data_IF_685756375430
#
_entry.id   IF_685756375430
#
_cell.length_a   1.000
_cell.length_b   1.000
_cell.length_c   1.000
_cell.angle_alpha   90.00
_cell.angle_beta   90.00
_cell.angle_gamma   90.00
#
_symmetry.space_group_name_H-M   'P 1'
#
loop_
_entity.id
_entity.type
_entity.pdbx_description
1 polymer ?
#
# COMPACT_ATOMS: atom_id res chain seq x y z
N UNK A 1 1.41 25.19 -23.75
CA UNK A 1 1.82 23.27 -24.00
C UNK A 1 2.26 23.08 -22.44
N UNK A 2 2.72 23.88 -21.16
CA UNK A 2 2.91 22.83 -20.18
C UNK A 2 1.50 22.60 -19.17
N UNK A 3 0.06 22.92 -19.06
CA UNK A 3 -1.21 23.07 -18.84
C UNK A 3 -1.57 21.58 -19.28
N UNK A 4 -1.17 21.55 -20.78
CA UNK A 4 -1.69 19.83 -21.50
C UNK A 4 -0.91 18.92 -20.98
N UNK A 5 1.02 19.32 -21.12
CA UNK A 5 1.54 18.34 -20.51
C UNK A 5 0.78 17.69 -19.07
N UNK A 6 0.37 18.74 -17.92
CA UNK A 6 -0.37 18.44 -16.84
C UNK A 6 -1.20 17.04 -16.65
N UNK A 7 -1.99 18.13 -17.96
CA UNK A 7 -3.53 16.90 -18.50
C UNK A 7 -2.82 15.62 -18.97
N UNK A 8 -1.94 15.38 -19.80
CA UNK A 8 -1.48 14.29 -20.31
C UNK A 8 -1.06 13.64 -19.05
N UNK A 9 -0.45 14.07 -17.81
CA UNK A 9 0.57 13.09 -16.98
C UNK A 9 -0.54 12.39 -16.11
N UNK A 10 -1.50 13.68 -15.86
CA UNK A 10 -2.65 13.05 -14.59
C UNK A 10 -3.95 13.06 -15.38
N UNK A 11 -4.58 13.13 -16.05
CA UNK A 11 -5.56 13.46 -16.94
C UNK A 11 -5.85 11.93 -17.12
N UNK A 12 -7.18 11.32 -17.16
CA UNK A 12 -7.95 10.22 -18.39
C UNK A 12 -7.71 10.55 -19.53
N UNK A 13 -6.80 11.51 -20.14
CA UNK A 13 -7.29 11.38 -21.70
C UNK A 13 -5.65 11.26 -22.37
N UNK A 14 -6.44 10.70 -23.92
CA UNK A 14 -5.74 9.65 -24.96
C UNK A 14 -4.95 11.46 -25.15
N UNK A 15 -3.95 11.11 -26.08
CA UNK A 15 -2.73 11.76 -27.02
C UNK A 15 -3.71 13.00 -28.20
N UNK A 16 -5.17 12.34 -28.28
CA UNK A 16 -6.01 12.24 -29.72
C UNK A 16 -7.50 13.52 -29.27
N UNK A 17 -7.51 12.91 -27.61
CA UNK A 17 -8.67 13.82 -26.82
C UNK A 17 -7.50 15.02 -26.94
N UNK A 18 -6.51 15.30 -26.49
CA UNK A 18 -5.45 16.34 -26.19
C UNK A 18 -5.06 17.43 -27.22
N UNK A 19 -4.84 16.67 -28.42
CA UNK A 19 -4.74 17.54 -29.71
C UNK A 19 -6.07 18.17 -30.36
N UNK A 20 -7.26 17.24 -29.66
CA UNK A 20 -8.49 18.13 -29.98
C UNK A 20 -9.12 19.33 -29.22
N UNK A 21 -8.59 19.02 -27.95
CA UNK A 21 -9.11 19.83 -27.23
C UNK A 21 -8.30 21.17 -27.08
N UNK A 22 -6.67 20.98 -27.95
CA UNK A 22 -5.77 21.99 -27.71
C UNK A 22 -5.76 22.22 -29.12
N UNK A 23 -6.04 22.23 -29.69
CA UNK A 23 -5.84 22.73 -31.53
C UNK A 23 -4.14 22.57 -32.02
N UNK A 24 -3.61 21.71 -31.01
CA UNK A 24 -2.22 21.22 -31.68
C UNK A 24 -1.83 19.79 -32.15
N UNK A 25 -1.53 19.60 -33.28
CA UNK A 25 -1.10 18.29 -33.53
C UNK A 25 -0.49 17.44 -32.57
N UNK A 26 -0.93 16.06 -32.68
CA UNK A 26 -0.54 14.55 -31.88
C UNK A 26 1.39 15.01 -31.87
N UNK A 27 1.62 14.76 -32.81
CA UNK A 27 3.37 15.04 -33.11
C UNK A 27 3.90 16.09 -32.34
N UNK A 28 3.28 17.53 -32.17
CA UNK A 28 3.99 18.61 -31.91
C UNK A 28 3.75 18.87 -29.70
N UNK A 29 2.09 17.68 -29.49
CA UNK A 29 2.37 17.44 -28.35
C UNK A 29 3.59 16.03 -27.88
N UNK A 30 3.13 15.42 -28.56
CA UNK A 30 4.39 14.03 -28.61
C UNK A 30 5.67 14.75 -28.15
N UNK A 31 6.19 15.46 -29.01
CA UNK A 31 7.50 16.16 -29.16
C UNK A 31 7.88 17.26 -27.43
N UNK A 32 6.83 17.65 -27.66
CA UNK A 32 6.95 18.67 -26.46
C UNK A 32 7.05 18.04 -24.83
N UNK A 33 5.96 16.88 -24.77
CA UNK A 33 5.71 16.08 -23.83
C UNK A 33 7.23 14.96 -23.69
N UNK A 34 7.76 14.42 -24.51
CA UNK A 34 8.75 13.75 -24.47
C UNK A 34 10.17 14.39 -24.46
N UNK A 35 10.18 16.00 -24.75
CA UNK A 35 11.61 17.28 -24.59
C UNK A 35 10.83 17.57 -22.49
N UNK A 36 9.89 17.38 -22.16
CA UNK A 36 9.84 17.50 -20.76
C UNK A 36 10.10 16.51 -20.06
N UNK A 37 9.30 15.58 -20.14
CA UNK A 37 9.97 14.38 -18.84
C UNK A 37 11.32 14.08 -18.59
N UNK A 38 12.63 13.98 -19.23
CA UNK A 38 13.63 14.22 -18.37
C UNK A 38 13.80 15.77 -17.64
N UNK A 39 12.87 16.94 -17.15
CA UNK A 39 13.12 18.12 -17.11
C UNK A 39 12.47 18.25 -15.46
N UNK A 40 12.09 17.15 -14.55
CA UNK A 40 10.98 16.96 -13.99
C UNK A 40 11.83 17.79 -12.55
N UNK A 41 11.50 18.18 -12.02
CA UNK A 41 12.12 18.72 -10.88
C UNK A 41 12.44 17.54 -9.53
N UNK A 42 13.50 17.87 -8.97
CA UNK A 42 14.05 17.33 -8.08
C UNK A 42 12.48 17.27 -6.59
N UNK A 43 12.95 16.19 -5.81
CA UNK A 43 11.81 15.69 -5.43
C UNK A 43 12.23 15.89 -4.26
N UNK A 44 11.15 17.19 -3.04
CA UNK A 44 12.09 17.78 -1.87
C UNK A 44 10.79 17.20 -1.23
N UNK A 45 10.68 16.44 0.36
CA UNK A 45 10.50 16.32 1.30
C UNK A 45 10.08 17.72 2.39
N UNK A 46 8.43 16.85 2.32
CA UNK A 46 7.90 18.49 3.20
C UNK A 46 8.59 18.22 4.92
N UNK A 47 8.91 19.25 4.78
CA UNK A 47 9.26 19.30 6.76
C UNK A 47 8.17 19.30 7.40
N UNK A 48 8.45 18.02 8.71
CA UNK A 48 7.37 18.20 9.15
C UNK A 48 8.10 18.02 10.59
N UNK A 49 7.22 18.27 11.96
CA UNK A 49 7.92 17.93 12.80
C UNK A 49 7.31 15.87 13.05
N UNK A 50 6.63 16.00 13.48
CA UNK A 50 5.58 14.37 12.99
C UNK A 50 5.38 13.80 11.90
N UNK A 51 5.02 12.54 11.75
CA UNK A 51 4.34 11.81 10.37
C UNK A 51 3.77 10.63 10.93
N UNK A 52 2.33 10.39 10.37
CA UNK A 52 2.15 8.58 10.66
C UNK A 52 2.31 8.18 9.08
N UNK A 53 3.24 7.36 8.57
CA UNK A 53 3.80 7.41 7.57
C UNK A 53 2.82 5.99 7.34
N UNK A 54 2.06 5.86 5.94
CA UNK A 54 1.33 4.45 4.85
C UNK A 54 2.88 4.06 4.11
N UNK A 55 3.25 3.24 4.34
CA UNK A 55 3.93 2.58 3.08
C UNK A 55 3.53 1.31 2.21
N UNK A 56 3.68 1.78 1.17
CA UNK A 56 3.04 0.31 0.49
C UNK A 56 4.11 0.36 -0.82
N UNK A 57 4.06 -0.99 -1.72
CA UNK A 57 4.52 -0.86 -3.21
C UNK A 57 3.96 -1.49 -3.98
N UNK A 58 4.50 -0.38 -5.45
CA UNK A 58 3.07 -1.45 -6.54
C UNK A 58 4.81 -1.69 -7.73
N UNK A 59 4.08 -2.75 -8.21
CA UNK A 59 4.93 -3.34 -9.24
C UNK A 59 4.29 -2.66 -10.26
N UNK A 60 5.21 -2.70 -11.68
CA UNK A 60 4.69 -2.41 -12.69
C UNK A 60 5.51 -3.10 -13.99
N UNK A 61 5.08 -2.77 -15.22
CA UNK A 61 6.04 -4.08 -16.29
C UNK A 61 7.21 -3.07 -16.39
N UNK A 62 8.41 -3.93 -16.75
CA UNK A 62 9.35 -3.53 -17.17
C UNK A 62 10.41 -3.40 -15.70
N UNK A 63 9.89 -4.42 -14.90
CA UNK A 63 10.65 -4.69 -14.03
C UNK A 63 10.84 -3.57 -12.76
N UNK A 64 9.93 -2.04 -12.90
CA UNK A 64 9.86 -1.20 -12.09
C UNK A 64 8.83 -1.51 -10.54
N UNK A 65 9.47 -1.20 -9.57
CA UNK A 65 8.70 -1.23 -8.47
C UNK A 65 8.89 -0.10 -7.77
N UNK A 66 7.87 0.96 -7.43
CA UNK A 66 7.99 2.22 -6.58
C UNK A 66 7.21 1.95 -5.14
N UNK A 67 7.78 2.32 -4.29
CA UNK A 67 7.23 2.07 -2.50
C UNK A 67 7.52 4.04 -2.67
N UNK A 68 5.90 4.44 -1.78
CA UNK A 68 5.82 5.32 -1.06
C UNK A 68 6.15 5.41 -0.13
N UNK A 69 6.17 6.48 0.67
CA UNK A 69 5.75 6.93 1.77
C UNK A 69 5.10 8.24 2.00
N UNK A 70 3.92 8.04 2.55
CA UNK A 70 2.78 8.73 2.96
C UNK A 70 2.46 8.82 4.15
N UNK A 71 2.55 10.75 4.14
CA UNK A 71 1.74 10.86 5.29
C UNK A 71 -0.03 10.60 5.22
N UNK A 72 0.06 10.06 6.31
CA UNK A 72 -1.69 10.29 6.37
C UNK A 72 -2.26 11.22 6.47
N UNK A 73 -2.18 11.75 7.57
CA UNK A 73 -2.70 13.03 8.07
C UNK A 73 -2.56 14.33 6.84
N UNK A 74 -1.90 14.38 6.76
CA UNK A 74 -1.82 15.75 5.53
C UNK A 74 -1.91 15.20 4.33
N UNK A 75 -2.12 13.99 3.58
CA UNK A 75 -2.11 12.87 2.60
C UNK A 75 -1.34 13.37 1.02
N UNK A 76 0.02 13.73 2.12
CA UNK A 76 1.49 14.00 1.27
C UNK A 76 2.27 13.03 1.47
N UNK A 77 2.96 12.68 -0.32
CA UNK A 77 4.06 11.53 -0.67
C UNK A 77 5.63 12.07 0.26
N UNK A 78 5.87 12.12 0.79
CA UNK A 78 7.42 12.34 2.25
C UNK A 78 8.35 12.09 1.00
N UNK A 79 8.41 10.46 0.80
CA UNK A 79 9.21 10.09 0.14
C UNK A 79 9.06 9.28 -1.08
N UNK A 80 9.81 8.75 -2.28
CA UNK A 80 9.23 7.23 -3.01
C UNK A 80 10.88 7.04 -3.54
N UNK A 81 10.88 5.64 -3.66
CA UNK A 81 11.71 5.30 -4.33
C UNK A 81 11.24 4.03 -5.66
N UNK A 82 12.25 3.70 -6.51
CA UNK A 82 12.05 3.30 -7.81
C UNK A 82 12.82 1.84 -7.46
N UNK A 83 12.79 0.86 -7.27
CA UNK A 83 13.41 -0.27 -7.06
C UNK A 83 12.82 -1.52 -7.95
N UNK A 84 13.68 -2.51 -8.04
CA UNK A 84 13.13 -4.03 -8.63
C UNK A 84 12.32 -4.87 -7.59
N UNK A 85 12.33 -4.24 -6.11
CA UNK A 85 11.88 -5.29 -5.61
C UNK A 85 11.73 -4.48 -4.04
N UNK A 86 10.60 -4.54 -3.22
CA UNK A 86 10.50 -4.19 -1.54
C UNK A 86 11.72 -4.75 -0.76
N UNK A 87 12.96 -4.23 -0.87
CA UNK A 87 14.30 -4.98 -0.67
C UNK A 87 14.07 -4.56 1.39
N UNK A 88 14.94 -4.87 2.41
CA UNK A 88 15.00 -4.45 3.55
C UNK A 88 15.82 -3.30 3.54
N UNK A 89 16.90 -3.53 3.21
CA UNK A 89 17.94 -2.35 3.03
C UNK A 89 17.39 -1.57 2.30
N UNK A 90 17.00 -1.38 1.45
CA UNK A 90 16.02 0.01 0.87
C UNK A 90 15.34 0.76 1.71
N UNK A 91 14.76 -0.17 2.30
CA UNK A 91 13.01 0.49 3.18
C UNK A 91 13.96 1.03 4.40
N UNK A 92 14.92 0.24 5.18
CA UNK A 92 15.55 0.84 6.21
C UNK A 92 16.46 2.35 5.97
N UNK A 93 17.17 2.40 4.57
CA UNK A 93 17.70 3.27 4.41
C UNK A 93 16.69 4.54 4.16
N UNK A 94 15.42 4.60 3.82
CA UNK A 94 14.19 5.11 3.43
C UNK A 94 14.00 6.32 4.82
N UNK A 95 13.70 5.11 5.69
CA UNK A 95 13.54 5.52 6.81
C UNK A 95 14.22 6.58 7.45
N UNK A 96 15.91 5.97 7.59
CA UNK A 96 16.72 6.87 8.21
C UNK A 96 16.84 7.97 7.26
N UNK A 97 17.25 8.56 6.00
CA UNK A 97 16.78 9.37 5.37
C UNK A 97 15.80 10.68 5.79
N UNK A 98 14.41 9.78 6.59
CA UNK A 98 13.70 10.76 7.00
C UNK A 98 13.84 10.66 8.04
N UNK A 99 14.28 10.64 8.95
CA UNK A 99 14.92 10.69 10.74
C UNK A 99 16.20 11.51 10.58
N UNK A 100 16.64 11.38 9.46
CA UNK A 100 17.71 12.49 9.12
C UNK A 100 17.61 13.81 9.23
N UNK A 101 16.13 14.40 8.18
CA UNK A 101 15.43 15.19 8.77
C UNK A 101 15.02 15.47 9.81
N UNK A 102 15.06 14.84 10.87
CA UNK A 102 14.31 15.03 12.26
C UNK A 102 13.07 15.38 12.06
N UNK A 103 12.61 14.23 10.78
CA UNK A 103 11.02 14.13 11.08
C UNK A 103 10.89 12.37 11.95
N UNK A 104 9.85 12.92 12.78
CA UNK A 104 9.62 11.62 14.20
C UNK A 104 8.44 11.06 13.28
N UNK A 105 8.50 9.80 13.23
CA UNK A 105 7.78 8.70 12.71
C UNK A 105 6.58 7.98 14.21
N UNK A 106 5.88 8.92 14.11
CA UNK A 106 4.72 7.94 15.15
C UNK A 106 4.37 7.21 14.89
N UNK A 107 4.00 7.11 13.80
CA UNK A 107 3.46 5.59 12.92
C UNK A 107 3.67 4.85 11.69
N UNK A 108 3.57 3.57 11.64
CA UNK A 108 3.51 2.97 10.28
C UNK A 108 2.54 2.17 9.86
N UNK A 109 1.21 2.50 8.51
CA UNK A 109 0.71 1.19 8.55
C UNK A 109 1.20 0.75 7.17
N UNK A 110 0.78 -0.45 6.89
CA UNK A 110 1.34 -1.14 5.87
C UNK A 110 0.50 -2.13 5.75
N UNK A 111 0.58 -2.92 4.39
CA UNK A 111 -0.03 -4.30 4.07
C UNK A 111 0.53 -5.43 5.15
N UNK A 112 2.09 -5.11 5.78
CA UNK A 112 2.76 -6.33 6.55
C UNK A 112 3.83 -7.03 5.66
N UNK A 113 3.70 -6.84 4.81
CA UNK A 113 5.03 -7.41 4.22
C UNK A 113 6.68 -7.27 5.59
N UNK A 114 7.18 -8.72 5.42
CA UNK A 114 8.01 -8.72 6.13
C UNK A 114 9.23 -7.85 6.17
N UNK A 115 9.95 -7.10 5.22
CA UNK A 115 10.44 -6.71 5.01
C UNK A 115 10.35 -4.62 5.63
N UNK A 116 9.27 -4.52 5.52
CA UNK A 116 8.57 -3.21 6.10
C UNK A 116 8.34 -3.56 7.55
N UNK A 117 8.23 -4.63 7.76
CA UNK A 117 7.64 -4.59 9.75
C UNK A 117 9.13 -4.76 9.94
N UNK A 118 10.03 -5.28 9.91
CA UNK A 118 11.24 -5.52 9.89
C UNK A 118 12.51 -4.34 10.01
N UNK A 119 12.31 -3.62 9.00
CA UNK A 119 12.58 -1.62 8.74
C UNK A 119 12.66 -1.18 9.63
N UNK A 120 11.01 -1.18 9.96
CA UNK A 120 10.21 -0.20 10.96
C UNK A 120 10.83 -0.46 12.59
N UNK A 121 10.77 -2.01 12.84
CA UNK A 121 11.03 -2.21 13.88
C UNK A 121 12.47 -1.99 14.43
N UNK A 122 13.53 -2.26 13.36
CA UNK A 122 15.01 -1.98 12.98
C UNK A 122 15.50 -0.25 13.52
N UNK A 123 14.58 0.80 12.52
CA UNK A 123 15.34 1.79 12.27
C UNK A 123 14.07 2.87 13.00
N UNK A 124 13.16 2.24 13.55
CA UNK A 124 12.12 3.36 14.38
C UNK A 124 11.32 2.46 15.30
N UNK A 125 12.23 1.91 16.61
CA UNK A 125 11.25 0.76 17.33
C UNK A 125 9.88 1.55 18.02
N UNK A 126 10.21 2.90 18.26
CA UNK A 126 9.23 3.75 19.16
C UNK A 126 7.95 3.72 18.27
N UNK A 127 7.81 3.65 16.50
CA UNK A 127 6.92 3.70 16.07
C UNK A 127 5.86 2.50 15.80
N UNK A 128 4.71 3.30 16.14
CA UNK A 128 3.71 2.38 16.53
C UNK A 128 2.87 1.52 14.94
N UNK A 129 3.23 0.32 15.25
CA UNK A 129 3.30 -0.78 13.96
C UNK A 129 1.36 -0.72 13.64
N UNK A 130 0.83 -0.62 12.43
CA UNK A 130 -0.38 -0.88 12.03
C UNK A 130 -0.24 -1.73 11.14
N UNK A 131 -0.72 -2.73 10.83
CA UNK A 131 -0.95 -3.64 9.66
C UNK A 131 -2.73 -3.37 9.04
N UNK A 132 -2.58 -3.16 8.09
CA UNK A 132 -3.93 -2.49 7.44
C UNK A 132 -4.98 -3.90 7.36
N UNK A 133 -6.19 -3.70 7.51
CA UNK A 133 -7.05 -4.32 7.72
C UNK A 133 -7.69 -4.90 6.73
N UNK A 134 -7.76 -4.01 5.96
CA UNK A 134 -8.27 -4.42 4.28
C UNK A 134 -6.82 -5.46 3.61
N UNK A 135 -6.07 -5.67 3.60
CA UNK A 135 -4.98 -6.40 3.20
C UNK A 135 -5.00 -7.98 4.18
N UNK A 136 -5.25 -7.76 5.43
CA UNK A 136 -5.57 -9.16 6.10
C UNK A 136 -6.59 -9.90 5.61
N UNK A 137 -7.87 -9.22 5.76
CA UNK A 137 -9.23 -9.42 5.17
C UNK A 137 -9.05 -9.72 3.70
N UNK A 138 -8.78 -9.08 3.03
CA UNK A 138 -8.69 -9.64 1.48
C UNK A 138 -7.62 -10.99 1.60
N UNK A 139 -6.46 -10.80 1.97
CA UNK A 139 -5.85 -12.07 1.75
C UNK A 139 -6.14 -13.36 2.48
N UNK A 140 -7.17 -13.42 3.66
CA UNK A 140 -7.53 -14.35 3.63
C UNK A 140 -9.08 -15.06 3.04
N UNK A 141 -9.73 -13.84 2.71
CA UNK A 141 -10.39 -14.11 1.35
C UNK A 141 -9.95 -14.92 0.32
N UNK A 142 -8.99 -14.64 -0.41
CA UNK A 142 -8.36 -14.95 -1.46
C UNK A 142 -7.51 -16.83 -1.29
N UNK A 143 -7.52 -16.97 -0.05
CA UNK A 143 -7.05 -18.08 0.35
C UNK A 143 -7.99 -19.36 0.27
N UNK A 144 -9.02 -18.71 1.00
CA UNK A 144 -10.08 -19.59 1.27
C UNK A 144 -11.40 -19.39 0.18
N UNK A 145 -11.40 -18.47 -0.98
CA UNK A 145 -12.22 -18.42 -2.10
C UNK A 145 -13.36 -18.24 -1.29
N UNK A 146 -15.07 -17.80 -2.37
CA UNK A 146 -15.71 -16.86 -2.24
C UNK A 146 -16.72 -18.04 -0.67
N UNK A 147 -16.46 -18.97 -1.31
CA UNK A 147 -17.55 -20.48 -0.86
C UNK A 147 -16.55 -21.46 -0.19
N UNK A 148 -15.65 -21.37 0.64
CA UNK A 148 -15.17 -22.44 1.44
C UNK A 148 -16.09 -23.96 1.78
N UNK A 149 -15.26 -25.00 1.72
CA UNK A 149 -15.87 -25.95 1.93
C UNK A 149 -16.72 -26.66 3.16
N UNK A 150 -15.18 -26.34 4.03
CA UNK A 150 -15.52 -26.71 5.53
C UNK A 150 -16.26 -25.74 6.18
N UNK A 151 -16.78 -25.68 7.36
CA UNK A 151 -17.29 -24.87 8.80
C UNK A 151 -16.38 -23.66 9.10
N UNK A 152 -15.57 -24.22 9.40
CA UNK A 152 -14.18 -23.51 9.86
C UNK A 152 -13.49 -22.61 8.74
N UNK A 153 -13.26 -22.81 7.69
CA UNK A 153 -13.01 -21.87 6.74
C UNK A 153 -14.08 -20.89 6.27
N UNK A 154 -15.51 -21.19 6.66
CA UNK A 154 -16.53 -20.51 6.51
C UNK A 154 -16.79 -19.65 7.22
N UNK A 155 -16.39 -19.89 8.62
CA UNK A 155 -16.72 -18.75 10.02
C UNK A 155 -15.59 -18.10 10.00
N UNK A 156 -14.33 -18.31 9.80
CA UNK A 156 -12.94 -18.12 9.05
C UNK A 156 -12.96 -16.60 8.23
N UNK A 157 -14.14 -16.72 7.47
CA UNK A 157 -13.68 -16.02 6.04
C UNK A 157 -15.13 -14.92 6.50
N UNK A 158 -16.50 -15.42 7.66
CA UNK A 158 -17.12 -14.19 7.78
C UNK A 158 -16.15 -13.37 9.40
N UNK A 159 -15.60 -13.96 10.24
CA UNK A 159 -14.83 -13.50 10.70
C UNK A 159 -13.83 -12.32 10.43
N UNK A 160 -12.84 -12.59 9.20
CA UNK A 160 -11.93 -12.06 8.25
C UNK A 160 -12.92 -10.77 7.97
N UNK A 161 -14.04 -10.59 7.38
CA UNK A 161 -15.29 -9.79 6.52
C UNK A 161 -15.19 -8.74 8.03
N UNK A 162 -15.60 -9.39 8.86
CA UNK A 162 -15.93 -8.10 10.26
C UNK A 162 -14.60 -7.59 10.39
N UNK A 163 -13.23 -7.42 9.77
CA UNK A 163 -12.49 -6.56 9.97
C UNK A 163 -12.91 -5.12 10.06
N UNK A 164 -13.38 -4.88 8.41
CA UNK A 164 -14.21 -3.90 8.12
C UNK A 164 -14.86 -2.57 9.05
N UNK A 165 -15.87 -4.21 9.76
CA UNK A 165 -16.45 -3.15 10.62
C UNK A 165 -16.13 -2.66 11.77
N UNK A 166 -15.10 -2.77 12.87
CA UNK A 166 -14.70 -2.47 13.94
C UNK A 166 -13.90 -1.03 13.78
N UNK A 167 -14.42 -0.33 14.74
CA UNK A 167 -14.22 1.08 15.36
C UNK A 167 -13.63 1.52 16.25
N UNK A 168 -14.13 0.69 17.27
CA UNK A 168 -13.67 0.96 18.65
C UNK A 168 -12.99 -0.04 19.66
N UNK A 169 -12.41 0.21 20.33
CA UNK A 169 -11.31 -0.91 21.10
C UNK A 169 -12.41 -2.08 21.75
N UNK A 170 -14.02 -1.43 22.46
CA UNK A 170 -14.41 -2.65 22.48
C UNK A 170 -14.79 -4.00 21.59
N UNK A 171 -15.27 -3.08 20.16
CA UNK A 171 -15.11 -3.83 18.92
C UNK A 171 -13.96 -4.59 18.84
N UNK A 172 -13.17 -4.22 18.54
CA UNK A 172 -11.47 -4.57 18.42
C UNK A 172 -11.57 -6.00 19.70
N UNK A 173 -12.04 -6.10 21.02
CA UNK A 173 -11.82 -6.73 21.91
C UNK A 173 -12.42 -8.25 21.61
N UNK A 174 -14.13 -7.55 21.45
CA UNK A 174 -15.38 -8.63 20.71
C UNK A 174 -14.86 -9.68 19.47
N UNK A 175 -13.93 -9.08 18.62
CA UNK A 175 -13.29 -9.83 17.71
C UNK A 175 -12.56 -10.39 17.68
N UNK A 176 -11.64 -10.11 18.61
CA UNK A 176 -10.34 -10.84 19.21
C UNK A 176 -10.98 -12.37 19.89
N UNK A 177 -12.23 -11.67 21.04
CA UNK A 177 -12.55 -13.11 21.52
C UNK A 177 -13.35 -13.96 20.58
N UNK A 178 -14.25 -13.55 20.03
CA UNK A 178 -14.40 -14.57 18.82
C UNK A 178 -13.76 -15.30 18.18
N UNK A 179 -12.65 -14.64 17.77
CA UNK A 179 -11.20 -15.98 16.64
C UNK A 179 -10.75 -16.56 17.73
N UNK A 180 -10.61 -15.97 19.22
CA UNK A 180 -9.90 -16.95 20.16
C UNK A 180 -11.27 -18.32 20.12
N UNK A 181 -12.22 -18.31 20.19
CA UNK A 181 -13.29 -19.07 20.65
C UNK A 181 -13.40 -20.16 19.16
N UNK A 182 -12.95 -19.40 17.55
CA UNK A 182 -13.38 -20.17 16.62
C UNK A 182 -12.04 -20.74 16.64
N UNK A 183 -10.92 -20.26 17.32
CA UNK A 183 -9.82 -20.97 16.47
C UNK A 183 -9.63 -22.27 17.69
N UNK A 184 -10.31 -22.44 19.06
CA UNK A 184 -10.05 -23.54 20.19
C UNK A 184 -11.42 -24.39 19.29
N UNK A 185 -12.62 -24.05 18.82
CA UNK A 185 -13.51 -25.01 18.60
C UNK A 185 -12.92 -25.68 17.33
N UNK A 186 -11.87 -25.32 16.46
CA UNK A 186 -11.40 -25.90 15.14
C UNK A 186 -9.55 -26.04 15.77
N UNK A 187 -9.39 -26.19 16.39
CA UNK A 187 -7.63 -26.00 16.58
C UNK A 187 -7.33 -27.73 15.84
N UNK A 188 -7.68 -28.67 16.00
CA UNK A 188 -7.57 -29.98 15.82
C UNK A 188 -7.85 -30.30 14.28
N UNK A 189 -8.54 -29.65 13.98
CA UNK A 189 -8.92 -29.26 12.47
C UNK A 189 -7.79 -28.84 11.61
N UNK A 190 -7.98 -27.75 11.87
CA UNK A 190 -6.58 -26.96 11.65
C UNK A 190 -5.21 -27.25 11.42
N UNK A 191 -5.16 -27.80 12.56
CA UNK A 191 -3.81 -28.46 12.65
C UNK A 191 -3.77 -29.67 12.10
N UNK A 192 -4.69 -30.73 11.36
CA UNK A 192 -4.64 -32.21 10.75
C UNK A 192 -3.54 -32.44 9.78
N UNK A 193 -2.58 -33.61 10.22
CA UNK A 193 -1.55 -33.19 9.34
C UNK A 193 -1.52 -34.56 8.57
N UNK A 194 -1.79 -34.75 7.31
CA UNK A 194 -0.84 -35.66 6.45
C UNK A 194 0.17 -36.03 6.33
N UNK A 195 0.60 -37.77 6.10
CA UNK A 195 2.38 -37.92 5.88
C UNK A 195 2.08 -38.92 4.34
N UNK A 196 2.98 -38.90 3.94
CA UNK A 196 3.32 -39.59 2.63
C UNK A 196 4.72 -40.71 3.78
N UNK A 197 4.06 -41.77 2.95
CA UNK A 197 4.73 -43.34 3.99
C UNK A 197 5.95 -43.46 3.14
N UNK A 198 5.87 -43.30 1.90
CA UNK A 198 7.19 -43.56 0.87
C UNK A 198 8.63 -42.65 1.39
N UNK A 199 7.72 -41.00 1.18
CA UNK A 199 9.13 -40.13 1.27
C UNK A 199 8.95 -39.65 3.13
N UNK A 200 8.25 -39.52 3.66
CA UNK A 200 8.65 -39.20 5.37
C UNK A 200 8.31 -37.77 5.05
N UNK A 201 7.32 -37.15 4.57
CA UNK A 201 7.08 -35.84 4.71
C UNK A 201 5.70 -35.53 4.77
N UNK A 202 5.83 -34.92 5.92
CA UNK A 202 4.10 -34.03 6.24
C UNK A 202 3.70 -32.87 5.37
N UNK A 203 2.61 -32.95 5.21
CA UNK A 203 1.66 -31.18 5.11
C UNK A 203 0.64 -31.41 6.08
N UNK A 204 0.19 -29.88 6.17
CA UNK A 204 -1.34 -29.45 7.02
C UNK A 204 -2.37 -30.07 5.63
N UNK A 205 -3.35 -30.83 5.95
CA UNK A 205 -4.29 -31.06 5.56
C UNK A 205 -4.92 -30.09 5.06
N UNK A 206 -5.66 -29.20 5.90
CA UNK A 206 -5.96 -27.88 5.64
C UNK A 206 -5.00 -27.11 4.95
N UNK A 207 -4.39 -27.30 4.30
CA UNK A 207 -2.93 -25.72 3.94
C UNK A 207 -3.54 -24.45 4.60
N UNK A 208 -4.69 -24.22 3.53
CA UNK A 208 -5.02 -22.90 3.14
C UNK A 208 -5.95 -22.34 4.50
N UNK A 209 -6.11 -23.48 5.27
CA UNK A 209 -7.11 -22.58 6.10
C UNK A 209 -5.96 -22.26 7.09
N UNK A 210 -5.07 -23.48 7.51
CA UNK A 210 -3.71 -23.20 8.79
C UNK A 210 -2.93 -22.08 7.94
N UNK A 211 -3.09 -21.69 6.74
CA UNK A 211 -2.15 -20.15 6.90
C UNK A 211 -2.67 -19.32 6.80
N UNK A 212 -4.29 -19.49 6.48
CA UNK A 212 -4.69 -18.27 6.80
C UNK A 212 -4.82 -17.93 8.33
N UNK A 213 -5.05 -18.67 8.82
CA UNK A 213 -5.26 -18.73 10.94
C UNK A 213 -3.58 -17.80 11.00
N UNK A 214 -2.64 -18.36 10.62
CA UNK A 214 -1.59 -18.49 11.08
C UNK A 214 -1.30 -16.42 10.47
N UNK A 215 -1.93 -16.22 9.29
CA UNK A 215 -1.71 -14.46 8.98
C UNK A 215 -2.16 -14.08 9.89
N UNK A 216 -3.69 -14.50 10.27
CA UNK A 216 -4.49 -13.51 11.31
C UNK A 216 -3.57 -13.33 12.60
N UNK A 217 -3.46 -14.25 12.80
CA UNK A 217 -2.17 -14.67 14.49
C UNK A 217 -1.00 -13.53 14.61
N UNK A 218 -0.52 -13.53 13.34
CA UNK A 218 0.36 -12.61 13.12
C UNK A 218 0.01 -11.38 13.17
N UNK A 219 -0.81 -10.91 12.51
CA UNK A 219 -1.48 -9.52 12.60
C UNK A 219 -1.95 -9.48 13.76
N UNK A 220 -2.45 -9.70 14.70
CA UNK A 220 -3.35 -9.26 15.73
C UNK A 220 -2.70 -8.45 16.47
N UNK A 221 -1.43 -8.63 16.75
CA UNK A 221 -0.35 -7.50 17.36
C UNK A 221 -0.31 -6.62 17.31
N UNK A 222 -0.86 -5.96 16.06
CA UNK A 222 -0.74 -4.48 15.26
C UNK A 222 -1.66 -4.34 14.38
N UNK A 223 -2.78 -5.40 14.90
CA UNK A 223 -4.03 -4.59 14.19
C UNK A 223 -5.10 -4.04 14.08
N UNK A 224 -5.09 -3.43 15.74
CA UNK A 224 -6.22 -2.60 16.01
C UNK A 224 -5.53 -1.45 17.01
N UNK A 225 -4.35 -0.86 16.61
CA UNK A 225 -3.67 -0.19 16.86
C UNK A 225 -4.16 1.32 16.57
N UNK A 226 -5.09 1.40 15.96
CA UNK A 226 -6.12 2.47 14.91
C UNK A 226 -7.12 2.53 16.01
N UNK A 227 -7.66 2.06 17.30
CA UNK A 227 -8.79 1.93 17.79
C UNK A 227 -8.51 2.86 19.14
N UNK A 228 -7.24 2.85 19.13
CA UNK A 228 -6.19 3.35 20.77
C UNK A 228 -6.22 4.95 19.94
N UNK A 229 -5.12 4.66 19.00
CA UNK A 229 -4.72 6.08 18.41
C UNK A 229 -5.48 6.36 17.28
N UNK A 230 -6.04 8.09 17.03
CA UNK A 230 -6.71 8.27 16.17
C UNK A 230 -6.15 8.62 14.86
N UNK A 231 -5.25 9.19 14.60
CA UNK A 231 -3.90 9.75 13.99
C UNK A 231 -3.31 8.63 12.97
N UNK A 232 -3.80 7.23 13.54
CA UNK A 232 -2.99 6.18 12.70
C UNK A 232 -4.43 5.66 12.20
N UNK A 233 -4.22 4.94 10.64
CA UNK A 233 -4.97 4.89 9.88
C UNK A 233 -5.23 3.43 9.57
N UNK A 234 -6.55 3.19 9.63
CA UNK A 234 -6.72 1.47 10.08
C UNK A 234 -6.88 0.89 8.78
N UNK A 235 -6.13 1.25 7.85
CA UNK A 235 -6.24 0.96 6.34
C UNK A 235 -5.21 1.97 5.61
N UNK A 236 -4.33 1.19 4.38
CA UNK A 236 -3.82 1.81 3.71
C UNK A 236 -4.52 1.95 2.14
N UNK A 237 -5.89 2.20 2.02
CA UNK A 237 -6.43 2.41 1.29
C UNK A 237 -6.54 3.76 0.07
N UNK A 238 -6.11 4.80 0.82
CA UNK A 238 -5.22 5.95 0.21
C UNK A 238 -4.06 6.09 -0.90
N UNK A 239 -2.96 4.85 -0.37
CA UNK A 239 -2.20 4.48 -1.49
C UNK A 239 -2.22 3.70 -2.97
N UNK A 240 -3.19 3.03 -2.33
CA UNK A 240 -4.00 2.29 -3.06
C UNK A 240 -4.82 2.84 -4.11
N UNK A 241 -6.02 3.33 -3.98
CA UNK A 241 -6.43 4.58 -4.46
C UNK A 241 -5.40 5.35 -5.28
N UNK A 242 -4.14 5.78 -4.91
CA UNK A 242 -3.13 6.65 -5.54
C UNK A 242 -2.64 5.82 -6.37
N UNK A 243 -2.44 4.97 -6.31
CA UNK A 243 -1.53 3.32 -7.50
C UNK A 243 -2.34 3.37 -8.53
N UNK A 244 -4.04 3.05 -7.68
CA UNK A 244 -5.14 3.00 -8.93
C UNK A 244 -4.96 3.77 -9.94
N UNK A 245 -5.11 5.17 -9.67
CA UNK A 245 -5.19 6.55 -10.40
C UNK A 245 -3.78 6.80 -11.50
N UNK A 246 -2.71 6.33 -10.51
CA UNK A 246 -1.12 5.96 -11.41
C UNK A 246 -1.63 4.96 -12.43
N UNK A 247 -1.85 4.23 -12.43
CA UNK A 247 -2.03 2.67 -13.04
C UNK A 247 -3.00 3.24 -14.44
N UNK A 248 -3.95 3.64 -14.38
CA UNK A 248 -4.79 4.18 -14.76
C UNK A 248 -4.01 4.76 -16.29
N UNK A 249 -4.09 6.16 -15.76
CA UNK A 249 -3.23 6.93 -16.40
C UNK A 249 -2.00 6.38 -17.08
N UNK A 250 -1.49 5.33 -16.62
CA UNK A 250 -0.51 4.74 -17.40
C UNK A 250 -0.46 3.87 -18.60
N UNK A 251 -1.86 3.53 -18.46
CA UNK A 251 -2.24 2.47 -19.31
C UNK A 251 -2.77 3.11 -20.79
N UNK A 252 -3.11 4.43 -20.74
CA UNK A 252 -3.06 5.17 -21.65
C UNK A 252 -1.75 5.57 -22.72
N UNK A 253 -1.21 5.46 -21.71
CA UNK A 253 0.49 6.07 -22.11
C UNK A 253 1.69 4.42 -22.51
N UNK A 254 0.78 3.74 -23.56
CA UNK A 254 2.12 2.43 -23.65
C UNK A 254 3.30 3.07 -24.70
N UNK A 255 4.24 2.42 -24.91
CA UNK A 255 5.00 2.41 -25.54
C UNK A 255 6.10 3.31 -25.12
N UNK A 256 6.08 4.37 -23.91
CA UNK A 256 6.70 4.81 -23.23
C UNK A 256 8.24 3.64 -23.03
N UNK A 257 9.65 4.18 -23.35
CA UNK A 257 10.41 3.65 -22.57
C UNK A 257 10.61 3.66 -21.31
N UNK A 258 11.76 2.84 -20.67
CA UNK A 258 12.07 2.40 -19.29
C UNK A 258 12.28 4.26 -18.62
N UNK A 259 13.15 4.72 -19.09
CA UNK A 259 13.49 6.21 -18.54
C UNK A 259 12.52 6.72 -18.69
N UNK A 260 11.28 6.97 -20.17
CA UNK A 260 10.53 7.96 -19.78
C UNK A 260 9.30 7.66 -18.92
N UNK A 261 9.11 6.42 -18.62
CA UNK A 261 8.15 5.60 -17.93
C UNK A 261 8.54 6.32 -16.31
N UNK A 262 9.76 6.21 -16.09
CA UNK A 262 9.99 6.45 -14.49
C UNK A 262 9.88 8.02 -14.71
N UNK A 263 10.25 8.90 -15.40
CA UNK A 263 10.57 10.64 -15.46
C UNK A 263 9.12 10.88 -15.78
N UNK A 264 7.82 9.95 -16.01
CA UNK A 264 6.50 9.50 -16.21
C UNK A 264 5.79 9.72 -14.77
N UNK A 265 5.95 8.93 -14.17
CA UNK A 265 6.21 8.41 -12.49
C UNK A 265 6.03 9.91 -11.76
N UNK A 266 7.51 10.32 -11.86
CA UNK A 266 8.15 11.43 -10.86
C UNK A 266 7.52 12.46 -11.52
N UNK A 267 6.94 12.98 -12.43
CA UNK A 267 6.19 14.37 -12.79
C UNK A 267 4.68 13.82 -12.31
N UNK A 268 4.12 12.78 -12.50
CA UNK A 268 3.03 12.33 -11.81
C UNK A 268 2.84 12.81 -10.21
N UNK A 269 3.99 12.32 -9.55
CA UNK A 269 4.07 12.16 -8.06
C UNK A 269 4.43 14.16 -7.87
N UNK A 270 5.09 14.72 -8.53
CA UNK A 270 5.00 16.11 -8.31
C UNK A 270 3.95 16.97 -8.60
N UNK A 271 2.97 16.73 -9.31
CA UNK A 271 1.79 17.09 -9.84
C UNK A 271 0.94 16.91 -8.88
N UNK A 272 0.89 15.73 -8.38
CA UNK A 272 -0.19 14.95 -7.00
C UNK A 272 0.17 15.88 -6.32
N UNK A 273 1.45 16.43 -5.65
CA UNK A 273 1.66 16.78 -4.21
C UNK A 273 1.64 18.29 -4.14
N UNK A 274 1.74 18.50 -5.52
CA UNK A 274 1.42 20.13 -5.73
C UNK A 274 -0.29 20.21 -5.27
N UNK A 275 -1.05 19.59 -5.77
CA UNK A 275 -2.52 19.61 -5.78
C UNK A 275 -2.55 19.25 -4.00
N UNK A 276 -2.13 18.56 -3.73
CA UNK A 276 -2.11 17.68 -1.90
C UNK A 276 -1.79 19.16 -1.63
N UNK A 277 -0.81 19.88 -1.59
CA UNK A 277 -0.81 21.11 -0.84
C UNK A 277 -1.68 22.25 -1.10
N UNK A 278 -1.86 22.51 -2.10
CA UNK A 278 -2.88 23.43 -2.28
C UNK A 278 -4.47 23.50 -1.34
N UNK A 279 -4.69 21.87 -1.68
CA UNK A 279 -5.70 21.48 -0.58
C UNK A 279 -5.50 21.88 0.37
N UNK A 280 -4.76 21.34 1.59
CA UNK A 280 -3.81 21.89 2.68
C UNK A 280 -3.99 23.19 3.20
N UNK A 281 -3.78 24.25 2.07
CA UNK A 281 -3.64 25.66 2.18
C UNK A 281 -5.22 26.13 2.37
N UNK A 282 -6.32 25.44 1.59
CA UNK A 282 -7.73 26.31 2.35
C UNK A 282 -8.21 25.63 3.17
N UNK A 283 -7.59 24.28 3.41
CA UNK A 283 -8.40 23.66 4.74
C UNK A 283 -8.19 23.98 6.01
N UNK A 284 -6.90 24.70 6.21
CA UNK A 284 -5.95 25.51 7.25
C UNK A 284 -6.44 26.81 6.69
N UNK A 285 -7.37 27.83 6.00
CA UNK A 285 -8.14 28.64 6.03
C UNK A 285 -9.91 28.60 6.48
#
# INVERSE_FOLDING_TARGET
>A
MFVWFERWVCGKQSIEQLARDSQYSTRSLLRYFHGMLPRCPEWQMQRRDKVNLMIDGTYFTNEVCLILYRDYRYRVTQLYRFTKSESLREIKEDLQNILNLQIQIESVTCDGAANIIRAVREVCPEAILQRCTFHVAHQVGLWLTKKPKSEAARELLELSKLLAKIQTQPDAQLWMRAFIDWYHKHEAFINEKSFDEESGRWWYKHKLLHRSTTHIKRAIPYLFNYTRYPNIPKTSNSIESFFGHLKDVQRLHRGLSREHFINFIKWFLFFQSNKDKLKQKQEEL
#
